data_IF_863053801335
#
_entry.id   IF_863053801335
#
_cell.length_a   1.000
_cell.length_b   1.000
_cell.length_c   1.000
_cell.angle_alpha   90.00
_cell.angle_beta   90.00
_cell.angle_gamma   90.00
#
_symmetry.space_group_name_H-M   'P 1'
#
loop_
_entity.id
_entity.type
_entity.pdbx_description
1 polymer ?
#
# COMPACT_ATOMS: atom_id res chain seq x y z
N UNK A 1 -1.51 -13.27 -40.29
CA UNK A 1 -2.32 -12.39 -39.38
C UNK A 1 -1.44 -11.31 -38.85
N UNK A 2 -2.81 -10.42 -38.76
CA UNK A 2 -2.10 -9.26 -38.47
C UNK A 2 -1.86 -9.34 -36.84
N UNK A 3 -0.84 -8.53 -36.36
CA UNK A 3 -0.45 -9.17 -34.76
C UNK A 3 -1.46 -8.77 -33.90
N UNK A 4 -1.49 -9.51 -32.71
CA UNK A 4 -2.54 -9.04 -31.24
C UNK A 4 -2.39 -7.49 -30.79
N UNK A 5 -3.66 -6.76 -30.48
CA UNK A 5 -3.21 -6.41 -29.40
C UNK A 5 -4.74 -5.89 -29.17
N UNK A 6 -4.05 -5.36 -27.59
CA UNK A 6 -5.12 -5.16 -26.35
C UNK A 6 -5.84 -3.80 -26.58
N UNK A 7 -7.02 -3.55 -26.72
CA UNK A 7 -7.29 -2.46 -26.82
C UNK A 7 -7.35 -1.42 -25.27
N UNK A 8 -7.20 -2.88 -24.25
CA UNK A 8 -6.89 -1.59 -23.01
C UNK A 8 -5.68 -1.40 -22.89
N UNK A 9 -4.51 -1.77 -23.56
CA UNK A 9 -3.53 -1.42 -22.81
C UNK A 9 -3.31 -0.69 -22.11
N UNK A 10 -3.55 0.79 -23.19
CA UNK A 10 -3.24 2.00 -22.66
C UNK A 10 -3.63 2.29 -20.73
N UNK A 11 -4.71 1.87 -20.85
CA UNK A 11 -5.67 1.78 -19.64
C UNK A 11 -5.23 1.35 -18.41
N UNK A 12 -4.38 -0.16 -18.59
CA UNK A 12 -3.46 -1.38 -18.32
C UNK A 12 -2.59 -0.45 -17.26
N UNK A 13 -1.89 0.42 -18.25
CA UNK A 13 -0.31 0.83 -18.05
C UNK A 13 -0.61 2.10 -16.93
N UNK A 14 -1.53 2.92 -17.35
CA UNK A 14 -2.12 3.80 -16.14
C UNK A 14 -3.23 3.23 -15.19
N UNK A 15 -3.34 2.26 -14.81
CA UNK A 15 -4.14 1.93 -13.43
C UNK A 15 -2.38 1.42 -12.73
N UNK A 16 -1.24 0.58 -13.60
CA UNK A 16 -0.23 0.37 -13.06
C UNK A 16 0.50 1.58 -12.39
N UNK A 17 0.10 2.71 -13.38
CA UNK A 17 1.44 3.95 -12.95
C UNK A 17 0.23 4.63 -11.65
N UNK A 18 -0.74 4.62 -11.48
CA UNK A 18 -1.73 4.75 -10.30
C UNK A 18 -1.86 3.95 -8.78
N UNK A 19 -1.31 2.69 -9.52
CA UNK A 19 -0.87 1.80 -8.16
C UNK A 19 0.32 2.51 -6.99
N UNK A 20 1.30 2.70 -8.63
CA UNK A 20 2.82 2.99 -7.87
C UNK A 20 2.33 4.61 -7.01
N UNK A 21 1.71 5.10 -7.52
CA UNK A 21 1.54 6.38 -6.48
C UNK A 21 0.75 6.13 -5.12
N UNK A 22 -0.19 5.17 -5.27
CA UNK A 22 -1.17 4.85 -4.24
C UNK A 22 0.36 3.95 -3.29
N UNK A 23 1.01 2.98 -3.84
CA UNK A 23 1.88 2.00 -2.76
C UNK A 23 3.13 3.59 -2.40
N UNK A 24 3.78 4.36 -2.86
CA UNK A 24 4.11 5.51 -2.57
C UNK A 24 3.96 6.29 -1.64
N UNK A 25 2.37 7.24 -1.26
CA UNK A 25 1.56 7.92 -0.32
C UNK A 25 1.60 6.48 0.49
N UNK A 26 0.61 5.58 0.92
CA UNK A 26 0.77 4.54 1.50
C UNK A 26 2.38 4.32 2.72
N UNK A 27 3.84 4.30 1.76
CA UNK A 27 4.62 4.17 2.03
C UNK A 27 4.88 5.34 3.28
N UNK A 28 4.94 6.46 2.48
CA UNK A 28 4.66 7.57 3.46
C UNK A 28 3.79 7.73 4.60
N UNK A 29 2.74 7.29 4.75
CA UNK A 29 1.78 7.66 5.91
C UNK A 29 2.56 6.77 7.04
N UNK A 30 2.82 5.34 6.33
CA UNK A 30 3.61 4.19 7.31
C UNK A 30 4.88 4.55 8.17
N UNK A 31 5.91 5.55 7.22
CA UNK A 31 7.27 6.33 7.98
C UNK A 31 6.32 7.05 8.49
N UNK A 32 5.30 7.98 8.49
CA UNK A 32 4.93 8.94 9.74
C UNK A 32 4.41 8.34 10.77
N UNK A 33 3.77 7.30 10.50
CA UNK A 33 3.40 6.79 12.03
C UNK A 33 4.28 6.12 12.45
N UNK A 34 4.85 5.53 11.69
CA UNK A 34 6.64 4.87 12.70
C UNK A 34 7.45 6.29 13.51
N UNK A 35 7.09 7.04 12.60
CA UNK A 35 7.65 8.23 13.29
C UNK A 35 7.05 9.17 14.50
N UNK A 36 5.96 8.46 14.67
CA UNK A 36 5.03 9.45 15.81
C UNK A 36 5.22 8.25 16.93
N UNK A 37 5.49 7.28 16.68
CA UNK A 37 5.56 6.05 17.42
C UNK A 37 6.68 5.88 18.04
N UNK A 38 7.46 6.77 17.94
CA UNK A 38 9.10 6.85 18.35
C UNK A 38 8.91 8.11 19.02
N UNK A 39 8.12 9.36 18.48
CA UNK A 39 8.85 10.50 19.54
C UNK A 39 7.33 9.86 20.49
N UNK A 40 6.28 9.06 21.05
CA UNK A 40 5.42 8.90 21.83
C UNK A 40 6.43 7.66 22.80
N UNK A 41 7.25 7.19 22.27
CA UNK A 41 7.89 6.56 23.13
C UNK A 41 9.12 6.97 24.26
N UNK A 42 9.30 7.63 23.39
CA UNK A 42 10.78 8.72 23.80
C UNK A 42 9.75 9.82 24.98
N UNK A 43 8.86 10.18 24.86
CA UNK A 43 8.22 11.34 26.27
C UNK A 43 7.97 10.01 27.02
N UNK A 44 7.11 8.97 26.75
CA UNK A 44 7.05 7.88 27.56
C UNK A 44 8.12 7.80 28.36
N UNK A 45 9.10 7.31 27.85
CA UNK A 45 10.29 7.09 28.66
C UNK A 45 10.79 8.46 29.40
N UNK A 46 10.70 9.96 28.80
CA UNK A 46 11.40 10.96 29.76
C UNK A 46 9.83 11.09 31.04
N UNK A 47 9.17 10.99 30.73
CA UNK A 47 7.86 11.18 31.89
C UNK A 47 8.19 9.81 33.13
N UNK A 48 8.61 8.80 32.50
CA UNK A 48 8.62 7.55 33.37
C UNK A 48 9.72 7.62 34.11
N UNK A 49 11.06 8.36 33.87
CA UNK A 49 12.27 8.78 34.23
C UNK A 49 12.68 10.11 35.20
N UNK A 50 11.58 11.46 34.79
CA UNK A 50 11.24 12.07 35.99
C UNK A 50 10.24 11.42 37.06
N UNK A 51 9.35 10.48 36.66
CA UNK A 51 8.48 10.02 37.71
C UNK A 51 9.22 9.64 38.46
N UNK A 52 10.25 8.51 38.01
CA UNK A 52 11.12 7.83 38.98
C UNK A 52 12.12 8.99 39.85
N UNK A 53 12.61 10.18 39.34
CA UNK A 53 13.54 11.05 39.86
C UNK A 53 12.78 11.67 40.98
N UNK A 54 11.16 11.84 40.63
CA UNK A 54 10.84 12.84 41.32
C UNK A 54 10.16 12.51 42.85
N UNK A 55 9.86 10.71 42.60
CA UNK A 55 9.91 9.70 43.82
C UNK A 55 11.19 9.69 44.47
N UNK A 56 12.26 9.23 44.37
CA UNK A 56 13.36 9.45 44.66
C UNK A 56 13.77 10.75 45.52
N UNK A 57 13.61 11.90 45.11
CA UNK A 57 13.78 13.01 45.72
C UNK A 57 12.54 13.42 46.69
N UNK A 58 11.21 13.11 46.94
CA UNK A 58 10.35 13.06 47.60
C UNK A 58 10.74 12.43 48.14
N UNK A 59 10.98 11.10 49.11
CA UNK A 59 11.74 10.61 50.30
C UNK A 59 12.74 11.22 50.97
N UNK A 60 13.45 11.84 50.13
CA UNK A 60 14.69 12.96 51.04
C UNK A 60 14.13 14.78 51.40
N UNK A 61 12.84 14.84 51.27
CA UNK A 61 12.16 15.81 51.56
C UNK A 61 12.28 17.09 50.67
N UNK A 62 11.36 16.56 49.65
CA UNK A 62 11.38 17.51 48.58
C UNK A 62 10.27 19.03 48.98
N UNK A 63 10.68 20.34 48.82
CA UNK A 63 10.29 21.69 48.92
C UNK A 63 9.04 21.23 48.16
N UNK A 64 7.99 22.35 48.69
CA UNK A 64 6.75 22.22 48.16
C UNK A 64 6.66 22.58 46.72
N UNK A 65 7.15 23.93 46.47
CA UNK A 65 6.89 24.31 45.22
C UNK A 65 7.84 23.69 44.28
N UNK A 66 8.90 22.80 44.03
CA UNK A 66 9.68 21.92 43.01
C UNK A 66 8.80 20.69 42.88
N UNK A 67 7.75 20.31 44.02
CA UNK A 67 6.84 19.18 43.85
C UNK A 67 5.87 19.30 42.98
N UNK A 68 5.19 20.98 42.74
CA UNK A 68 4.53 21.79 42.10
C UNK A 68 4.97 22.38 40.78
N UNK A 69 6.20 22.03 40.48
CA UNK A 69 6.52 22.02 39.37
C UNK A 69 7.17 21.20 38.19
N UNK A 70 7.25 20.36 39.27
CA UNK A 70 7.09 19.12 38.61
C UNK A 70 5.67 18.40 38.07
N UNK A 71 5.35 18.14 38.95
CA UNK A 71 3.53 17.93 38.66
C UNK A 71 3.04 18.79 37.20
N UNK A 72 3.85 19.88 37.10
CA UNK A 72 3.13 20.59 36.13
C UNK A 72 3.97 20.22 35.27
N UNK A 73 4.84 19.64 35.30
CA UNK A 73 5.85 19.72 34.25
C UNK A 73 4.57 17.83 33.13
N UNK A 74 5.27 16.94 34.59
CA UNK A 74 4.74 15.79 33.97
C UNK A 74 3.20 15.92 33.46
N UNK A 75 2.47 16.85 33.73
CA UNK A 75 0.86 17.08 33.17
C UNK A 75 1.26 17.64 31.73
N UNK A 76 2.56 18.48 31.36
CA UNK A 76 2.66 18.94 30.14
C UNK A 76 2.82 17.91 28.83
N UNK A 77 3.84 16.51 29.91
CA UNK A 77 4.41 15.75 28.69
C UNK A 77 3.03 14.70 28.30
N UNK A 78 2.21 14.35 29.28
CA UNK A 78 1.03 13.77 28.90
C UNK A 78 0.25 14.53 28.37
N UNK A 79 -0.11 15.55 28.07
CA UNK A 79 -0.66 16.32 26.94
C UNK A 79 0.00 16.18 25.90
N UNK A 80 0.78 16.69 25.80
CA UNK A 80 1.89 16.33 24.46
C UNK A 80 1.60 14.68 24.06
N UNK A 81 1.88 13.86 24.75
CA UNK A 81 1.50 12.13 24.14
C UNK A 81 0.37 11.84 24.05
N UNK A 82 -0.40 12.73 24.26
CA UNK A 82 -2.37 12.39 23.92
C UNK A 82 -2.52 12.80 22.86
N UNK A 83 -2.13 14.43 22.40
CA UNK A 83 -2.02 15.06 21.15
C UNK A 83 -1.03 13.91 20.16
N UNK A 84 0.14 13.59 20.34
CA UNK A 84 0.27 12.38 19.33
C UNK A 84 -0.16 10.94 18.99
N UNK A 85 -0.66 10.59 20.36
CA UNK A 85 -1.35 9.55 19.84
C UNK A 85 -2.84 9.77 19.08
N UNK A 86 -3.58 11.09 19.28
CA UNK A 86 -4.28 11.38 18.45
C UNK A 86 -3.83 11.84 16.81
N UNK A 87 -3.36 12.12 16.90
CA UNK A 87 -2.05 12.50 15.49
C UNK A 87 -2.20 11.00 15.20
N UNK A 88 -1.18 9.97 15.45
CA UNK A 88 -0.97 8.76 15.29
C UNK A 88 -2.31 8.18 14.78
N UNK A 89 -3.64 8.24 15.42
CA UNK A 89 -4.83 7.21 15.17
C UNK A 89 -4.49 7.94 13.70
N UNK A 90 -4.87 9.56 13.75
CA UNK A 90 -5.59 10.01 12.40
C UNK A 90 -4.81 9.59 11.39
N UNK A 91 -3.34 9.52 11.34
CA UNK A 91 -2.62 8.74 10.46
C UNK A 91 -2.69 6.98 10.22
N UNK A 92 -2.98 6.25 10.85
CA UNK A 92 -3.15 5.55 11.10
C UNK A 92 -5.02 5.03 9.98
N UNK A 93 -5.32 5.68 10.47
CA UNK A 93 -7.01 5.48 9.61
C UNK A 93 -6.95 5.71 8.35
N UNK A 94 -6.21 7.05 7.71
CA UNK A 94 -5.88 7.65 6.52
C UNK A 94 -4.65 6.00 6.21
N UNK A 95 -3.50 5.37 6.35
CA UNK A 95 -2.82 4.43 6.09
C UNK A 95 -4.02 2.94 5.29
N UNK A 96 -4.59 3.04 6.43
CA UNK A 96 -5.43 1.97 6.28
C UNK A 96 -6.56 1.97 5.04
N UNK A 97 -7.28 3.48 4.66
CA UNK A 97 -7.82 3.62 3.82
C UNK A 97 -7.34 3.62 2.36
N UNK A 98 -5.63 4.40 2.42
CA UNK A 98 -4.69 4.02 1.23
C UNK A 98 -4.66 2.88 1.24
N UNK A 99 -4.13 1.76 1.93
CA UNK A 99 -4.19 0.53 1.86
C UNK A 99 -5.16 -0.35 0.99
N UNK A 100 -6.91 -0.33 1.42
CA UNK A 100 -7.79 -0.75 0.82
C UNK A 100 -8.05 0.15 -0.83
N UNK A 101 -7.53 1.28 -1.30
CA UNK A 101 -7.19 1.91 -2.30
C UNK A 101 -6.03 1.05 -3.35
N UNK A 102 -5.30 0.63 -2.26
CA UNK A 102 -3.88 -0.06 -3.17
C UNK A 102 -4.42 -1.83 -3.42
N UNK A 103 -4.72 -2.19 -2.81
CA UNK A 103 -5.94 -3.18 -2.96
C UNK A 103 -6.77 -3.69 -4.28
N UNK A 104 -8.20 -2.51 -4.07
CA UNK A 104 -8.92 -2.28 -4.69
C UNK A 104 -8.12 -2.31 -6.45
N UNK A 105 -7.42 -1.19 -6.44
CA UNK A 105 -6.39 -0.99 -7.40
C UNK A 105 -5.55 -2.36 -8.35
N UNK A 106 -5.20 -3.11 -7.19
CA UNK A 106 -4.76 -4.51 -7.26
C UNK A 106 -5.35 -5.41 -8.32
N UNK A 107 -6.84 -5.34 -7.42
CA UNK A 107 -7.43 -6.35 -8.38
C UNK A 107 -8.00 -5.68 -9.80
N UNK A 108 -8.38 -4.23 -9.70
CA UNK A 108 -9.08 -4.17 -10.95
C UNK A 108 -7.51 -4.45 -12.09
N UNK A 109 -6.05 -4.21 -11.67
CA UNK A 109 -4.72 -4.72 -12.55
C UNK A 109 -5.31 -6.02 -13.23
N UNK A 110 -5.48 -6.84 -12.16
CA UNK A 110 -5.60 -8.31 -12.40
C UNK A 110 -6.83 -8.60 -13.39
N UNK A 111 -7.57 -8.00 -12.99
CA UNK A 111 -9.00 -8.01 -13.75
C UNK A 111 -8.48 -7.84 -15.51
N UNK A 112 -8.18 -6.61 -15.37
CA UNK A 112 -7.79 -6.30 -16.94
C UNK A 112 -6.28 -7.25 -17.34
N UNK A 113 -5.50 -7.71 -16.75
CA UNK A 113 -4.84 -8.39 -17.09
C UNK A 113 -5.38 -10.35 -17.80
N UNK A 114 -6.42 -10.66 -16.69
CA UNK A 114 -7.28 -11.97 -17.21
C UNK A 114 -8.02 -11.65 -18.45
N UNK A 115 -8.31 -10.18 -18.53
CA UNK A 115 -9.27 -10.11 -20.02
C UNK A 115 -8.14 -9.90 -21.32
N UNK A 116 -7.01 -9.39 -20.65
CA UNK A 116 -5.97 -9.63 -22.00
C UNK A 116 -5.47 -10.73 -22.36
N UNK A 117 -5.21 -12.03 -21.40
CA UNK A 117 -4.69 -13.43 -21.57
C UNK A 117 -5.86 -13.75 -22.26
N UNK A 118 -7.38 -13.84 -21.79
CA UNK A 118 -8.28 -14.33 -22.46
C UNK A 118 -8.42 -13.84 -23.97
N UNK A 119 -8.23 -12.39 -24.31
CA UNK A 119 -8.40 -12.47 -25.76
C UNK A 119 -6.86 -12.60 -26.68
N UNK A 120 -5.72 -12.78 -26.03
CA UNK A 120 -4.89 -13.29 -26.89
C UNK A 120 -4.86 -14.65 -26.77
N UNK A 121 -5.47 -15.81 -25.94
CA UNK A 121 -5.98 -17.21 -26.30
C UNK A 121 -6.77 -17.20 -27.47
N UNK A 122 -7.85 -16.88 -27.46
CA UNK A 122 -8.78 -16.65 -28.23
C UNK A 122 -8.36 -16.05 -29.64
N UNK A 123 -7.57 -15.22 -29.86
CA UNK A 123 -6.52 -14.53 -30.80
C UNK A 123 -5.50 -15.89 -32.23
N UNK A 124 -4.84 -16.45 -30.68
CA UNK A 124 -4.08 -17.78 -31.31
C UNK A 124 -5.10 -19.07 -31.52
N UNK A 125 -6.23 -19.06 -30.53
CA UNK A 125 -6.90 -20.16 -31.49
C UNK A 125 -7.42 -20.38 -32.24
N UNK A 126 -7.78 -18.84 -32.84
CA UNK A 126 -8.68 -18.77 -34.38
C UNK A 126 -7.07 -18.35 -35.76
N UNK A 127 -6.13 -18.21 -35.15
CA UNK A 127 -4.97 -18.28 -35.92
C UNK A 127 -4.38 -19.71 -36.07
N UNK A 128 -4.42 -21.03 -35.24
CA UNK A 128 -4.28 -22.16 -35.42
C UNK A 128 -5.85 -22.35 -36.17
N UNK A 129 -6.93 -22.48 -36.22
CA UNK A 129 -8.31 -22.65 -36.82
C UNK A 129 -7.69 -22.30 -38.87
N UNK A 130 -7.00 -20.64 -38.53
CA UNK A 130 -7.13 -20.40 -39.88
C UNK A 130 -5.43 -21.19 -40.73
N UNK A 131 -4.83 -21.39 -40.06
CA UNK A 131 -4.04 -22.58 -40.26
C UNK A 131 -4.32 -23.89 -41.07
N UNK A 132 -4.83 -24.89 -40.12
CA UNK A 132 -5.12 -26.01 -40.64
C UNK A 132 -5.90 -25.98 -41.82
N UNK A 133 -7.41 -25.14 -41.45
CA UNK A 133 -7.82 -25.17 -43.01
C UNK A 133 -7.49 -24.58 -44.10
N UNK A 134 -5.98 -23.49 -44.13
CA UNK A 134 -5.76 -23.63 -45.22
C UNK A 134 -4.63 -24.71 -45.50
N UNK A 135 -3.84 -25.57 -44.87
CA UNK A 135 -3.76 -26.68 -45.08
C UNK A 135 -4.29 -27.69 -45.13
N UNK A 136 -5.50 -28.11 -44.96
CA UNK A 136 -6.27 -29.01 -45.25
C UNK A 136 -6.87 -28.41 -47.05
N UNK A 137 -7.22 -27.46 -47.06
CA UNK A 137 -7.68 -26.93 -48.38
C UNK A 137 -6.07 -27.25 -49.24
N UNK A 138 -4.97 -26.89 -49.30
CA UNK A 138 -3.35 -26.84 -50.07
C UNK A 138 -3.69 -28.51 -50.47
N UNK A 139 -3.93 -29.63 -49.19
CA UNK A 139 -3.54 -31.11 -49.35
C UNK A 139 -4.69 -31.12 -50.07
N UNK A 140 -6.16 -30.81 -49.77
CA UNK A 140 -7.00 -30.98 -51.12
C UNK A 140 -6.55 -30.61 -52.67
N UNK A 141 -6.45 -30.05 -52.33
CA UNK A 141 -5.96 -28.97 -54.18
C UNK A 141 -4.62 -30.41 -55.01
N UNK A 142 -3.92 -30.07 -53.86
CA UNK A 142 -2.90 -30.95 -54.45
C UNK A 142 -3.06 -32.35 -54.77
N UNK A 143 -3.68 -33.30 -53.70
CA UNK A 143 -4.68 -34.58 -54.33
C UNK A 143 -5.24 -34.48 -55.37
N UNK A 144 -6.04 -33.26 -55.90
CA UNK A 144 -7.10 -33.63 -57.03
C UNK A 144 -6.15 -33.20 -58.02
N UNK A 145 -4.48 -32.80 -58.48
CA UNK A 145 -4.04 -32.63 -59.22
C UNK A 145 -3.22 -34.06 -59.29
N UNK A 146 -3.08 -34.83 -58.80
CA UNK A 146 -2.24 -35.89 -58.74
C UNK A 146 -2.68 -37.27 -59.30
N UNK A 147 -4.33 -37.33 -59.65
CA UNK A 147 -5.23 -38.50 -60.22
C UNK A 147 -5.74 -37.81 -61.39
#
# INVERSE_FOLDING_TARGET
>A
MKKFAFSLERVLEYKRQMLGMLKNELARLRAEQKRLEGEIAEKNREFGGLSRALAARMSGGLQPHRVAAYKAYLGELNRRTNLLLEQRGQVAARAEAKQREVVRMNSDISGLEHLRDRQLSAYRAEGRKQQETFVEEFVSHAGARAG
#
